data_IF_473063100895
#
_entry.id   IF_473063100895
#
_cell.length_a   1.000
_cell.length_b   1.000
_cell.length_c   1.000
_cell.angle_alpha   90.00
_cell.angle_beta   90.00
_cell.angle_gamma   90.00
#
_symmetry.space_group_name_H-M   'P 1'
#
loop_
_entity.id
_entity.type
_entity.pdbx_description
1 polymer ?
#
# COMPACT_ATOMS: atom_id res chain seq x y z
N UNK A 1 -21.06 25.90 -40.06
CA UNK A 1 -19.91 25.83 -38.57
C UNK A 1 -20.45 26.03 -37.58
N UNK A 2 -20.56 24.36 -36.89
CA UNK A 2 -21.64 24.29 -35.21
C UNK A 2 -20.04 23.40 -35.10
N UNK A 3 -19.13 24.41 -33.91
CA UNK A 3 -17.92 23.40 -32.97
C UNK A 3 -18.84 22.71 -31.97
N UNK A 4 -19.04 21.13 -32.00
CA UNK A 4 -18.92 20.86 -31.26
C UNK A 4 -18.12 20.66 -30.25
N UNK A 5 -18.26 21.09 -28.98
CA UNK A 5 -17.52 20.96 -27.65
C UNK A 5 -17.91 19.46 -27.13
N UNK A 6 -16.66 19.19 -26.95
CA UNK A 6 -16.24 17.32 -26.78
C UNK A 6 -16.17 17.59 -25.31
N UNK A 7 -17.49 17.21 -24.54
CA UNK A 7 -17.03 17.08 -22.79
C UNK A 7 -16.34 15.92 -22.76
N UNK A 8 -15.74 15.99 -22.02
CA UNK A 8 -14.83 14.76 -20.97
C UNK A 8 -15.59 14.36 -20.30
N UNK A 9 -15.57 12.98 -20.17
CA UNK A 9 -16.74 12.12 -19.59
C UNK A 9 -16.10 12.58 -17.98
N UNK A 10 -17.17 12.89 -16.95
CA UNK A 10 -16.62 12.96 -15.29
C UNK A 10 -16.31 11.41 -15.30
N UNK A 11 -15.14 11.70 -14.52
CA UNK A 11 -14.70 10.52 -13.56
C UNK A 11 -15.63 9.98 -12.50
N UNK A 12 -15.86 8.63 -12.53
CA UNK A 12 -16.32 8.35 -11.17
C UNK A 12 -16.32 8.50 -10.02
N UNK A 13 -16.61 9.15 -9.02
CA UNK A 13 -16.41 9.38 -7.65
C UNK A 13 -16.76 8.36 -7.09
N UNK A 14 -15.94 7.70 -6.43
CA UNK A 14 -15.57 6.15 -5.37
C UNK A 14 -17.07 6.98 -4.33
N UNK A 15 -18.11 6.08 -4.09
CA UNK A 15 -18.96 6.15 -2.62
C UNK A 15 -18.50 5.44 -1.90
N UNK A 16 -17.92 6.60 -0.94
CA UNK A 16 -17.00 6.53 0.44
C UNK A 16 -18.28 6.40 1.26
N UNK A 17 -19.82 6.48 1.66
CA UNK A 17 -20.40 6.58 2.42
C UNK A 17 -20.57 4.82 2.78
N UNK A 18 -20.11 4.29 2.18
CA UNK A 18 -20.58 2.31 2.77
C UNK A 18 -19.50 1.89 3.37
N UNK A 19 -18.08 2.93 3.31
CA UNK A 19 -16.45 2.76 4.26
C UNK A 19 -17.05 2.40 5.82
N UNK A 20 -18.14 3.42 6.49
CA UNK A 20 -17.98 3.74 7.42
C UNK A 20 -19.45 3.23 8.15
N UNK A 21 -20.44 2.32 7.17
CA UNK A 21 -22.18 1.14 7.97
C UNK A 21 -21.17 0.12 8.84
N UNK A 22 -21.75 -0.02 9.60
CA UNK A 22 -21.60 -1.36 10.25
C UNK A 22 -22.91 -2.76 9.86
N UNK A 23 -23.29 -2.47 8.71
CA UNK A 23 -24.26 -3.20 8.04
C UNK A 23 -23.75 -4.53 8.66
N UNK A 24 -24.12 -5.99 8.92
CA UNK A 24 -23.78 -7.22 9.05
C UNK A 24 -24.02 -7.74 7.26
N UNK A 25 -22.77 -8.48 6.80
CA UNK A 25 -23.17 -9.15 5.61
C UNK A 25 -24.29 -9.77 5.83
N UNK A 26 -25.33 -9.87 4.61
CA UNK A 26 -26.11 -10.62 4.70
C UNK A 26 -25.68 -12.05 4.60
N UNK A 27 -25.53 -13.25 4.96
CA UNK A 27 -25.54 -14.70 5.23
C UNK A 27 -26.56 -14.96 3.85
N UNK A 28 -25.89 -15.77 3.03
CA UNK A 28 -26.44 -16.52 2.44
C UNK A 28 -27.31 -17.56 2.12
N UNK A 29 -28.30 -17.05 2.10
CA UNK A 29 -29.54 -18.35 2.64
C UNK A 29 -29.40 -19.47 1.42
N UNK A 30 -29.71 -20.87 2.28
CA UNK A 30 -29.60 -21.68 1.23
C UNK A 30 -30.63 -21.78 0.49
N UNK A 31 -31.11 -21.65 -0.87
CA UNK A 31 -31.56 -21.55 -1.91
C UNK A 31 -31.44 -23.37 -2.15
N UNK A 32 -32.01 -24.20 -2.16
CA UNK A 32 -31.87 -25.62 -2.62
C UNK A 32 -32.83 -25.27 -4.34
N UNK A 33 -32.28 -25.07 -5.05
CA UNK A 33 -32.37 -25.46 -6.62
C UNK A 33 -31.76 -26.80 -7.07
N UNK A 34 -32.98 -27.79 -7.55
CA UNK A 34 -33.09 -28.76 -8.43
C UNK A 34 -32.84 -28.64 -10.15
N UNK A 35 -31.86 -28.81 -10.29
CA UNK A 35 -32.25 -29.59 -11.88
C UNK A 35 -31.99 -28.42 -13.08
N UNK A 36 -31.24 -28.08 -13.54
CA UNK A 36 -30.94 -28.49 -14.92
C UNK A 36 -29.35 -28.41 -15.34
N UNK A 37 -28.76 -29.33 -16.33
CA UNK A 37 -27.23 -28.78 -16.42
C UNK A 37 -27.71 -28.37 -17.76
N UNK A 38 -27.24 -27.15 -17.68
CA UNK A 38 -26.86 -26.52 -18.96
C UNK A 38 -25.15 -25.87 -18.43
N UNK A 39 -24.38 -26.79 -18.55
CA UNK A 39 -22.67 -25.57 -18.67
C UNK A 39 -22.38 -24.88 -19.75
N UNK A 40 -22.68 -23.78 -19.50
CA UNK A 40 -22.01 -22.42 -19.49
C UNK A 40 -21.07 -22.27 -19.79
N UNK A 41 -19.78 -21.98 -21.04
CA UNK A 41 -18.30 -22.45 -20.62
C UNK A 41 -18.58 -20.49 -19.32
N UNK A 42 -18.00 -20.60 -18.10
CA UNK A 42 -17.81 -19.90 -17.29
C UNK A 42 -16.44 -18.52 -18.07
N UNK A 43 -17.08 -17.95 -19.07
CA UNK A 43 -15.65 -17.00 -19.06
C UNK A 43 -14.71 -16.61 -17.69
N UNK A 44 -13.51 -16.89 -18.02
CA UNK A 44 -12.89 -16.84 -16.38
C UNK A 44 -12.60 -15.75 -16.79
N UNK A 45 -13.34 -14.58 -15.87
CA UNK A 45 -12.97 -13.17 -16.04
C UNK A 45 -11.59 -13.06 -15.93
N UNK A 46 -11.07 -12.40 -16.67
CA UNK A 46 -9.08 -11.92 -16.47
C UNK A 46 -8.90 -11.37 -15.32
N UNK A 47 -8.46 -11.79 -14.42
CA UNK A 47 -8.36 -10.23 -13.21
C UNK A 47 -7.78 -9.67 -14.11
N UNK A 48 -7.20 -8.45 -13.89
CA UNK A 48 -7.26 -7.11 -13.90
C UNK A 48 -5.17 -7.44 -13.01
N UNK A 49 -4.39 -7.28 -13.44
CA UNK A 49 -3.06 -7.48 -13.09
C UNK A 49 -2.55 -6.50 -12.09
N UNK A 50 -2.81 -6.90 -10.73
CA UNK A 50 -2.23 -6.14 -9.62
C UNK A 50 -1.23 -6.50 -8.61
N UNK A 51 -0.38 -5.34 -8.23
CA UNK A 51 0.51 -5.59 -7.66
C UNK A 51 0.26 -4.55 -6.22
N UNK A 52 0.17 -4.78 -5.27
CA UNK A 52 0.16 -4.84 -3.42
C UNK A 52 1.34 -4.33 -2.77
N UNK A 53 1.82 -3.24 -2.40
CA UNK A 53 2.61 -2.67 -1.65
C UNK A 53 2.41 -1.93 -0.09
N UNK A 54 2.57 -2.93 0.76
CA UNK A 54 2.14 -2.31 2.37
C UNK A 54 3.43 -1.24 3.17
N UNK A 55 3.48 -0.42 3.74
CA UNK A 55 4.60 0.04 4.66
C UNK A 55 4.42 -1.38 5.95
N UNK A 56 5.59 -0.88 6.98
CA UNK A 56 5.65 -1.88 7.90
C UNK A 56 5.13 -0.81 9.54
N UNK A 57 5.78 0.11 9.06
CA UNK A 57 5.92 1.12 10.66
C UNK A 57 4.42 1.79 10.67
N UNK A 58 3.98 2.16 11.94
CA UNK A 58 2.79 2.63 11.90
C UNK A 58 1.58 2.64 10.50
N UNK A 59 1.46 1.48 10.07
CA UNK A 59 0.87 1.13 9.09
C UNK A 59 0.14 -0.61 9.02
N UNK A 60 1.30 -1.52 9.47
CA UNK A 60 1.04 -3.07 9.92
C UNK A 60 1.63 -3.08 11.23
N UNK A 61 2.78 -2.30 11.94
CA UNK A 61 2.81 -2.20 13.22
C UNK A 61 2.69 -1.18 13.81
N UNK A 62 2.73 -1.16 14.83
CA UNK A 62 1.82 0.41 15.92
C UNK A 62 3.27 1.04 16.55
N UNK A 63 4.32 0.75 15.80
CA UNK A 63 6.12 1.56 16.28
C UNK A 63 5.56 2.93 16.67
N UNK A 64 4.78 3.81 16.69
CA UNK A 64 4.48 4.96 17.04
C UNK A 64 4.36 5.06 18.61
N UNK A 65 3.07 4.21 18.72
CA UNK A 65 2.38 3.86 19.88
C UNK A 65 3.43 2.62 21.45
N UNK A 66 4.11 1.82 20.23
CA UNK A 66 5.01 1.17 21.20
C UNK A 66 5.92 1.54 21.57
N UNK A 67 6.20 2.78 20.96
CA UNK A 67 7.75 3.43 21.75
C UNK A 67 6.99 4.90 22.68
N UNK A 68 6.01 5.15 22.27
CA UNK A 68 4.82 6.30 23.70
C UNK A 68 4.63 5.33 24.68
N UNK A 69 4.49 3.88 24.99
CA UNK A 69 4.32 2.88 26.03
C UNK A 69 5.23 2.76 26.23
N UNK A 70 6.84 2.83 25.99
CA UNK A 70 7.95 2.13 26.51
C UNK A 70 8.25 1.09 25.97
N UNK A 71 7.52 0.23 25.13
CA UNK A 71 7.55 -0.99 25.24
C UNK A 71 8.52 -1.44 23.75
N UNK A 72 8.88 -0.63 23.32
CA UNK A 72 10.79 -1.17 22.28
C UNK A 72 11.81 -0.45 23.20
N UNK A 73 12.20 -0.02 24.30
CA UNK A 73 12.74 0.37 25.11
C UNK A 73 12.94 -0.99 25.67
N UNK A 74 11.42 -1.23 26.37
CA UNK A 74 11.70 -2.47 27.60
C UNK A 74 12.22 -3.91 26.78
N UNK A 75 12.06 -4.06 25.37
CA UNK A 75 12.54 -4.99 24.61
C UNK A 75 14.02 -4.92 23.79
N UNK A 76 14.38 -3.42 24.54
CA UNK A 76 16.04 -3.19 23.80
C UNK A 76 16.17 -3.30 22.61
N UNK A 77 14.47 -2.57 21.39
CA UNK A 77 14.34 -2.22 20.38
C UNK A 77 15.06 -0.80 19.92
N UNK A 78 15.70 -0.46 19.89
CA UNK A 78 16.16 1.11 20.04
C UNK A 78 16.81 1.48 19.10
N UNK A 79 17.23 0.20 18.08
CA UNK A 79 18.18 0.84 16.83
C UNK A 79 17.43 0.33 15.66
N UNK A 80 17.57 0.68 14.31
CA UNK A 80 17.35 0.17 12.93
C UNK A 80 15.70 0.21 12.66
N UNK A 81 15.16 0.95 13.24
CA UNK A 81 13.98 1.91 13.16
C UNK A 81 13.85 3.10 11.88
N UNK A 82 12.58 3.79 11.25
CA UNK A 82 13.31 4.41 10.65
C UNK A 82 13.66 5.94 11.36
N UNK A 83 14.64 6.45 10.66
CA UNK A 83 15.36 7.98 10.81
C UNK A 83 13.78 8.84 10.61
N UNK A 84 13.02 9.17 12.28
CA UNK A 84 12.33 10.38 12.15
C UNK A 84 12.50 11.70 12.26
N UNK A 85 12.47 12.44 11.57
CA UNK A 85 12.63 13.98 11.29
C UNK A 85 11.39 14.16 11.98
N UNK A 86 11.67 14.51 13.54
CA UNK A 86 11.16 15.66 14.03
C UNK A 86 11.80 15.35 15.45
N UNK A 87 11.84 16.86 15.78
CA UNK A 87 12.48 17.30 17.33
C UNK A 87 11.66 17.27 18.97
N UNK A 88 10.84 16.18 18.95
CA UNK A 88 10.09 15.87 19.55
C UNK A 88 10.55 14.09 20.46
N UNK A 89 11.63 13.79 19.88
CA UNK A 89 11.70 12.74 20.70
C UNK A 89 12.79 12.72 21.83
N UNK A 90 13.26 14.27 22.37
CA UNK A 90 13.85 14.52 23.65
C UNK A 90 13.26 14.14 25.31
N UNK A 91 12.32 13.68 24.84
CA UNK A 91 11.66 12.68 26.47
C UNK A 91 12.31 11.23 26.44
N UNK A 92 12.83 11.15 26.93
CA UNK A 92 13.65 9.55 27.62
C UNK A 92 12.65 8.94 27.90
N UNK A 93 11.79 8.15 27.31
CA UNK A 93 10.60 7.63 27.33
C UNK A 93 11.03 6.25 28.08
N UNK A 94 10.64 6.17 29.24
CA UNK A 94 10.62 4.91 30.27
C UNK A 94 10.41 2.87 29.75
N UNK A 95 11.28 1.79 30.07
CA UNK A 95 11.03 0.84 29.91
C UNK A 95 9.48 0.96 30.71
N UNK A 96 8.43 0.25 29.87
CA UNK A 96 7.44 -0.60 30.12
C UNK A 96 7.18 -1.38 29.70
N UNK A 97 6.57 -2.71 31.03
CA UNK A 97 6.23 -4.17 30.18
C UNK A 97 4.72 -3.97 29.72
N UNK A 98 4.76 -4.98 29.14
CA UNK A 98 3.61 -5.26 27.71
C UNK A 98 2.52 -5.93 29.22
N UNK A 99 1.13 -4.92 29.19
CA UNK A 99 -0.08 -5.68 29.72
C UNK A 99 -0.90 -6.53 29.20
N UNK A 100 -1.31 -7.29 29.90
CA UNK A 100 -2.35 -7.97 29.24
C UNK A 100 -3.40 -8.00 28.66
N UNK A 101 -3.98 -6.76 28.66
CA UNK A 101 -4.59 -5.42 28.08
C UNK A 101 -4.01 -5.18 27.07
N UNK A 102 -2.50 -4.69 26.45
CA UNK A 102 -1.81 -4.27 25.70
C UNK A 102 -1.77 -5.27 24.46
N UNK A 103 -1.68 -6.65 24.97
CA UNK A 103 -1.59 -7.87 24.58
C UNK A 103 -2.75 -8.47 23.43
N UNK A 104 -3.77 -8.23 24.54
CA UNK A 104 -5.51 -8.68 23.66
C UNK A 104 -5.63 -7.66 22.64
N UNK A 105 -5.46 -6.91 22.60
CA UNK A 105 -5.33 -5.59 21.46
C UNK A 105 -4.33 -5.35 20.27
N UNK A 106 -2.89 -6.26 20.68
CA UNK A 106 -2.40 -6.38 19.24
C UNK A 106 -2.36 -8.08 19.32
N UNK A 107 -3.14 -8.67 19.93
CA UNK A 107 -3.95 -10.05 19.09
C UNK A 107 -4.82 -9.58 18.12
N UNK A 108 -6.05 -8.74 18.18
CA UNK A 108 -6.78 -8.02 17.55
C UNK A 108 -6.29 -7.21 16.43
N UNK A 109 -5.07 -6.33 16.51
CA UNK A 109 -4.11 -5.49 15.62
C UNK A 109 -3.58 -6.92 14.92
N UNK A 110 -2.81 -7.98 15.06
CA UNK A 110 -2.44 -9.38 14.41
C UNK A 110 -3.19 -9.94 13.42
N UNK A 111 -4.88 -10.72 14.04
CA UNK A 111 -5.69 -10.91 13.42
C UNK A 111 -6.26 -10.02 12.27
N UNK A 112 -6.13 -8.71 12.19
CA UNK A 112 -6.41 -7.66 11.01
C UNK A 112 -5.50 -7.95 10.10
N UNK A 113 -4.47 -7.56 10.26
CA UNK A 113 -2.77 -7.33 9.72
C UNK A 113 -3.22 -8.46 8.58
N UNK A 114 -2.97 -10.08 9.20
CA UNK A 114 -3.25 -11.24 8.47
C UNK A 114 -4.85 -11.29 7.72
N UNK A 115 -5.42 -10.94 8.05
CA UNK A 115 -6.77 -10.68 7.02
C UNK A 115 -6.77 -9.97 5.88
N UNK A 116 -5.77 -8.69 6.35
CA UNK A 116 -5.84 -7.72 4.95
C UNK A 116 -4.70 -8.15 4.05
N UNK A 117 -3.07 -9.09 4.75
CA UNK A 117 -2.54 -9.32 3.34
C UNK A 117 -2.61 -10.79 3.00
N UNK A 118 -3.70 -11.80 4.22
CA UNK A 118 -4.37 -12.49 2.76
C UNK A 118 -5.18 -12.18 1.69
N UNK A 119 -5.89 -11.15 2.38
CA UNK A 119 -7.18 -10.13 1.24
C UNK A 119 -6.43 -10.18 0.00
N UNK A 120 -5.24 -9.56 0.42
CA UNK A 120 -4.23 -8.72 -1.17
C UNK A 120 -3.70 -9.97 -1.65
N UNK A 121 -3.37 -10.82 -0.96
CA UNK A 121 -3.12 -11.96 -1.73
C UNK A 121 -3.52 -12.53 -2.92
N UNK A 122 -4.84 -12.40 -2.29
CA UNK A 122 -5.65 -13.43 -3.75
C UNK A 122 -5.84 -12.02 -5.15
N UNK A 123 -5.83 -11.14 -4.94
CA UNK A 123 -5.74 -10.47 -6.31
C UNK A 123 -4.10 -10.31 -6.89
N UNK A 124 -3.31 -10.59 -6.07
CA UNK A 124 -2.04 -10.50 -6.77
C UNK A 124 -0.16 -10.60 -5.84
N UNK A 125 0.37 -10.20 -6.44
CA UNK A 125 1.61 -10.20 -5.09
C UNK A 125 1.93 -9.30 -4.49
N UNK A 126 2.06 -9.77 -3.32
CA UNK A 126 1.86 -8.47 -2.26
C UNK A 126 3.58 -8.08 -1.46
N UNK A 127 4.03 -6.95 -1.19
CA UNK A 127 5.10 -6.84 -1.04
C UNK A 127 4.79 -5.63 0.41
N UNK A 128 5.84 -5.82 1.53
CA UNK A 128 5.66 -5.39 2.46
C UNK A 128 7.35 -4.16 2.58
N UNK A 129 6.91 -3.01 2.10
CA UNK A 129 8.43 -2.09 1.66
C UNK A 129 8.58 -1.27 2.62
N UNK A 130 9.51 -1.36 3.58
CA UNK A 130 10.01 -0.43 4.76
C UNK A 130 11.06 0.13 4.41
N UNK A 131 10.99 1.29 5.31
CA UNK A 131 12.46 2.40 5.42
C UNK A 131 13.06 1.53 6.72
N UNK A 132 12.44 0.70 7.43
CA UNK A 132 13.01 0.38 8.48
C UNK A 132 14.21 -0.88 8.05
N UNK A 133 15.03 -1.52 8.69
CA UNK A 133 15.94 -2.24 8.60
C UNK A 133 15.11 -3.92 9.09
N UNK A 134 15.35 -4.64 7.84
CA UNK A 134 14.84 -6.28 7.70
C UNK A 134 15.01 -6.87 9.68
N UNK A 135 16.21 -6.55 10.35
CA UNK A 135 16.28 -6.81 11.39
C UNK A 135 15.33 -6.52 12.61
N UNK A 136 14.44 -4.80 12.19
CA UNK A 136 13.82 -4.44 12.98
C UNK A 136 12.35 -4.66 12.33
N UNK A 137 11.96 -5.09 11.51
CA UNK A 137 10.40 -6.16 10.96
C UNK A 137 10.54 -7.18 12.02
N UNK A 138 11.47 -7.83 11.87
CA UNK A 138 11.51 -9.47 12.21
C UNK A 138 11.86 -9.29 14.11
N UNK A 139 12.61 -8.22 14.36
CA UNK A 139 12.38 -7.97 15.82
C UNK A 139 10.95 -7.44 17.07
N UNK A 140 10.54 -6.41 15.93
CA UNK A 140 9.09 -6.17 16.55
C UNK A 140 7.80 -7.13 15.67
N UNK A 141 8.07 -7.72 15.29
CA UNK A 141 7.42 -8.85 14.47
C UNK A 141 7.09 -9.73 15.71
N UNK A 142 7.93 -9.94 16.49
CA UNK A 142 8.49 -11.06 17.04
C UNK A 142 7.87 -10.77 18.39
N UNK A 143 8.70 -9.72 18.99
CA UNK A 143 7.84 -9.32 20.38
C UNK A 143 6.54 -8.68 20.31
N UNK A 144 6.04 -8.14 19.75
CA UNK A 144 4.36 -7.58 18.84
C UNK A 144 3.30 -8.02 18.37
N UNK A 145 3.82 -8.67 17.70
CA UNK A 145 2.77 -9.30 16.63
C UNK A 145 3.52 -10.88 16.15
N UNK A 146 3.42 -11.65 16.85
CA UNK A 146 4.53 -13.10 16.96
C UNK A 146 3.65 -14.25 15.50
N UNK A 147 2.15 -14.15 15.15
CA UNK A 147 1.21 -14.94 14.22
C UNK A 147 1.88 -14.06 12.96
N UNK A 148 1.78 -12.54 13.29
CA UNK A 148 2.20 -11.84 11.55
C UNK A 148 4.04 -12.38 11.63
N UNK A 149 4.75 -12.59 12.22
CA UNK A 149 5.87 -13.16 12.52
C UNK A 149 6.09 -14.67 11.92
N UNK A 150 5.24 -15.56 11.99
CA UNK A 150 5.31 -16.69 11.53
C UNK A 150 4.18 -16.89 10.23
N UNK A 151 3.70 -16.03 9.82
CA UNK A 151 3.06 -16.15 8.68
C UNK A 151 4.06 -15.13 7.55
N UNK A 152 4.81 -14.15 8.11
CA UNK A 152 5.84 -13.74 6.87
C UNK A 152 6.90 -14.94 6.50
N UNK A 153 7.12 -15.83 7.79
CA UNK A 153 8.45 -16.93 7.89
C UNK A 153 7.79 -17.71 6.86
N UNK A 154 6.59 -18.01 6.82
CA UNK A 154 5.84 -19.59 6.19
C UNK A 154 5.68 -19.01 4.93
N UNK A 155 5.35 -17.90 4.72
CA UNK A 155 5.48 -17.41 3.22
C UNK A 155 6.94 -17.20 2.20
N UNK A 156 8.06 -16.77 3.06
CA UNK A 156 9.49 -16.45 2.83
C UNK A 156 9.65 -18.10 2.60
N UNK A 157 9.60 -19.00 3.29
CA UNK A 157 9.91 -20.24 2.99
C UNK A 157 9.35 -20.96 1.46
N UNK A 158 7.77 -20.77 1.63
CA UNK A 158 6.96 -21.37 0.45
C UNK A 158 7.43 -20.54 -0.96
N UNK A 159 8.14 -19.74 -1.21
CA UNK A 159 8.67 -18.88 -2.29
C UNK A 159 9.66 -19.65 -3.11
N UNK A 160 10.40 -20.58 -2.51
CA UNK A 160 11.28 -21.61 -2.75
C UNK A 160 10.59 -22.39 -3.60
N UNK A 161 9.48 -22.92 -3.07
CA UNK A 161 8.84 -23.79 -3.82
C UNK A 161 7.86 -23.09 -4.78
N UNK A 162 7.62 -23.72 -6.07
CA UNK A 162 7.22 -23.31 -7.21
C UNK A 162 5.15 -23.61 -7.82
N UNK A 163 4.97 -23.84 -6.44
CA UNK A 163 3.21 -23.98 -6.62
C UNK A 163 2.98 -22.48 -6.43
N UNK A 164 1.84 -22.63 -7.76
CA UNK A 164 1.14 -21.49 -8.29
C UNK A 164 0.06 -20.59 -6.89
N UNK A 165 -0.15 -21.56 -6.27
CA UNK A 165 -1.69 -21.46 -5.74
C UNK A 165 -1.07 -20.50 -3.86
N UNK A 166 0.36 -20.70 -3.81
CA UNK A 166 0.23 -19.58 -2.58
C UNK A 166 0.41 -18.34 -2.77
N UNK A 167 0.05 -17.60 -1.40
CA UNK A 167 0.16 -16.53 -0.90
C UNK A 167 1.67 -16.05 -1.11
N UNK A 168 1.31 -15.03 -1.83
CA UNK A 168 3.17 -14.34 -2.41
C UNK A 168 3.21 -12.84 -1.21
N UNK A 169 3.38 -13.17 -0.26
CA UNK A 169 3.55 -11.65 0.80
C UNK A 169 5.29 -11.73 0.99
N UNK A 170 5.89 -10.85 0.42
CA UNK A 170 7.35 -10.69 0.60
C UNK A 170 7.42 -9.31 1.26
N UNK A 171 8.80 -9.27 2.37
CA UNK A 171 9.37 -8.11 2.98
C UNK A 171 10.79 -7.59 2.36
N UNK A 172 10.50 -6.80 2.15
CA UNK A 172 11.67 -5.83 1.79
C UNK A 172 11.78 -4.68 2.31
N UNK A 173 13.31 -4.67 3.09
CA UNK A 173 14.24 -3.48 3.43
C UNK A 173 14.48 -2.66 2.34
N UNK A 174 13.34 -1.51 1.88
CA UNK A 174 14.28 -0.32 0.91
C UNK A 174 15.48 0.24 1.41
N UNK A 175 15.52 0.35 3.02
CA UNK A 175 17.08 0.95 3.68
C UNK A 175 18.23 -0.17 3.28
N UNK A 176 17.95 -1.45 3.82
CA UNK A 176 18.82 -2.01 3.77
C UNK A 176 19.31 -2.39 2.20
N UNK A 177 18.75 -2.16 1.53
CA UNK A 177 18.90 -2.26 -0.07
C UNK A 177 19.65 -1.18 -0.48
N UNK A 178 19.45 -0.05 -0.24
CA UNK A 178 19.87 1.21 -1.00
C UNK A 178 20.69 2.36 0.31
N UNK A 179 20.83 2.29 1.35
CA UNK A 179 21.62 2.42 2.63
C UNK A 179 22.96 2.01 2.10
N UNK A 180 23.57 1.00 2.00
CA UNK A 180 24.69 0.24 1.98
C UNK A 180 25.14 0.63 -0.07
N UNK A 181 24.00 0.61 -0.94
CA UNK A 181 24.55 0.78 -2.66
C UNK A 181 25.09 2.13 -2.68
N UNK A 182 23.49 3.02 -2.04
CA UNK A 182 24.25 4.08 -2.33
C UNK A 182 24.70 5.88 -1.36
N UNK A 183 25.54 4.67 -0.68
CA UNK A 183 26.37 5.20 0.43
C UNK A 183 25.38 6.73 1.05
N UNK A 184 25.54 6.51 2.39
CA UNK A 184 24.85 7.66 3.55
C UNK A 184 24.09 8.54 2.97
N UNK A 185 23.47 8.60 1.93
CA UNK A 185 22.65 9.48 1.68
C UNK A 185 21.14 9.82 1.12
N UNK A 186 20.43 8.62 0.79
CA UNK A 186 18.80 8.53 0.16
C UNK A 186 18.09 8.73 1.16
N UNK A 187 17.31 9.93 0.49
CA UNK A 187 15.68 9.85 1.19
C UNK A 187 15.48 8.59 1.04
N UNK A 188 14.06 8.06 2.58
CA UNK A 188 13.26 7.16 2.64
C UNK A 188 12.42 7.14 1.20
N UNK A 189 11.96 8.88 0.46
CA UNK A 189 11.31 8.57 -0.89
C UNK A 189 12.03 7.67 -1.85
N UNK A 190 13.02 8.45 -2.04
CA UNK A 190 14.32 7.55 -3.28
C UNK A 190 14.29 6.20 -3.03
N UNK A 191 14.55 5.71 -1.84
CA UNK A 191 14.72 3.95 -1.38
C UNK A 191 13.44 3.69 -1.74
N UNK A 192 12.21 4.29 -1.27
CA UNK A 192 10.76 3.45 -2.00
C UNK A 192 11.03 3.76 -3.35
N UNK A 193 11.39 4.75 -4.17
CA UNK A 193 10.94 4.72 -5.37
C UNK A 193 11.97 3.59 -6.20
N UNK A 194 12.57 3.44 -5.90
CA UNK A 194 13.97 2.85 -6.67
C UNK A 194 13.90 1.36 -5.63
N UNK A 195 13.17 0.90 -4.94
CA UNK A 195 12.26 -0.11 -4.88
C UNK A 195 11.37 -0.77 -5.23
N UNK A 196 10.37 0.09 -5.71
CA UNK A 196 8.92 0.12 -6.81
C UNK A 196 9.47 -0.32 -8.06
N UNK A 197 10.46 0.69 -8.78
CA UNK A 197 11.16 0.28 -10.08
C UNK A 197 11.60 -1.60 -10.13
N UNK A 198 12.49 -1.27 -8.77
CA UNK A 198 13.05 -3.07 -8.98
C UNK A 198 12.00 -3.86 -8.88
N UNK A 199 10.55 -3.60 -8.01
CA UNK A 199 9.60 -4.33 -8.02
C UNK A 199 8.99 -4.84 -9.82
N UNK A 200 8.83 -3.40 -9.88
CA UNK A 200 7.95 -3.48 -11.22
C UNK A 200 8.70 -4.30 -12.62
N UNK A 201 10.09 -4.04 -12.48
CA UNK A 201 11.21 -4.47 -13.38
C UNK A 201 11.52 -6.19 -13.31
N UNK A 202 11.34 -6.49 -11.80
CA UNK A 202 11.24 -8.20 -11.57
C UNK A 202 9.83 -8.85 -12.24
N UNK A 203 8.74 -7.90 -11.93
CA UNK A 203 7.75 -8.47 -12.40
C UNK A 203 6.95 -8.61 -13.46
N UNK A 204 8.39 -8.09 -14.71
CA UNK A 204 8.03 -8.41 -15.82
C UNK A 204 6.62 -7.11 -15.93
N UNK A 205 6.30 -5.85 -15.82
CA UNK A 205 5.15 -5.26 -15.75
C UNK A 205 4.71 -4.57 -17.08
N UNK A 206 5.63 -4.02 -17.53
CA UNK A 206 6.20 -4.14 -19.12
C UNK A 206 5.57 -5.47 -19.97
N UNK A 207 6.17 -6.53 -19.86
CA UNK A 207 5.85 -7.76 -20.57
C UNK A 207 4.23 -8.18 -20.25
N UNK A 208 3.59 -8.08 -18.81
CA UNK A 208 2.45 -8.28 -18.55
C UNK A 208 1.34 -7.80 -19.05
N UNK A 209 1.74 -6.67 -19.41
CA UNK A 209 1.06 -5.25 -20.32
C UNK A 209 1.09 -5.70 -21.87
N UNK A 210 2.29 -5.99 -22.33
CA UNK A 210 2.50 -6.35 -23.78
C UNK A 210 1.47 -7.95 -23.82
N UNK A 211 1.36 -8.34 -22.98
CA UNK A 211 0.55 -9.71 -23.59
C UNK A 211 -0.89 -9.36 -22.96
N UNK A 212 -1.41 -8.92 -21.79
CA UNK A 212 -2.48 -8.70 -21.85
C UNK A 212 -3.21 -7.08 -22.09
N UNK A 213 -2.47 -6.89 -23.15
CA UNK A 213 -2.96 -5.24 -23.06
C UNK A 213 -3.61 -4.69 -21.95
N UNK A 214 -3.44 -4.82 -20.72
CA UNK A 214 -3.99 -4.54 -19.76
C UNK A 214 -2.73 -3.57 -19.15
N UNK A 215 -3.35 -2.21 -18.19
CA UNK A 215 -2.47 -2.04 -17.23
C UNK A 215 -2.33 -2.78 -16.04
N UNK A 216 -1.40 -2.77 -15.42
CA UNK A 216 -1.51 -3.27 -14.22
C UNK A 216 -1.55 -2.41 -12.50
N UNK A 217 -2.07 -2.25 -12.32
CA UNK A 217 -2.71 -1.95 -11.05
C UNK A 217 -1.29 -1.87 -10.13
N UNK A 218 -0.85 -0.65 -9.41
CA UNK A 218 0.21 -0.95 -8.39
C UNK A 218 -0.63 0.34 -6.98
N UNK A 219 -0.98 -1.20 -5.88
CA UNK A 219 -1.60 -0.58 -4.83
C UNK A 219 -0.57 -0.22 -3.86
N UNK A 220 -0.30 1.45 -3.15
CA UNK A 220 0.71 1.47 -2.21
C UNK A 220 -0.24 2.10 -1.15
N UNK A 221 0.04 1.46 -0.09
CA UNK A 221 -0.57 1.67 1.52
C UNK A 221 0.03 1.65 2.30
N UNK A 222 0.32 2.99 2.80
CA UNK A 222 1.49 3.83 4.02
C UNK A 222 0.98 4.80 5.09
N UNK A 223 1.40 5.30 6.28
CA UNK A 223 0.89 6.30 6.44
C UNK A 223 2.02 7.86 5.92
N UNK A 224 2.88 7.60 6.14
CA UNK A 224 3.57 8.34 5.36
C UNK A 224 3.51 8.95 3.93
N UNK A 225 4.13 9.86 3.68
CA UNK A 225 3.67 10.45 2.25
C UNK A 225 4.71 9.49 1.29
N UNK A 226 5.47 9.18 1.50
CA UNK A 226 6.60 8.49 0.64
C UNK A 226 6.38 7.67 -0.35
N UNK A 227 5.13 6.13 0.12
CA UNK A 227 4.69 5.16 -0.21
C UNK A 227 3.69 5.69 -1.11
N UNK A 228 3.44 6.35 -0.77
CA UNK A 228 1.84 7.52 -2.19
C UNK A 228 2.74 8.33 -2.96
N UNK A 229 3.52 8.90 -2.89
CA UNK A 229 4.60 9.46 -3.71
C UNK A 229 5.09 8.52 -4.51
N UNK A 230 5.90 7.93 -4.08
CA UNK A 230 6.47 6.94 -4.78
C UNK A 230 5.65 6.01 -5.69
N UNK A 231 4.45 5.99 -5.72
CA UNK A 231 3.57 4.54 -6.45
C UNK A 231 3.34 5.56 -7.83
N UNK A 232 2.98 7.09 -7.37
CA UNK A 232 2.44 8.26 -8.20
C UNK A 232 3.45 8.57 -9.12
N UNK A 233 4.62 8.49 -8.67
CA UNK A 233 6.18 8.77 -9.25
C UNK A 233 5.98 7.29 -10.53
N UNK A 234 6.05 6.30 -10.05
CA UNK A 234 5.88 5.05 -10.95
C UNK A 234 5.00 4.85 -12.17
N UNK A 235 3.55 5.10 -11.85
CA UNK A 235 3.13 5.63 -13.10
C UNK A 235 3.05 6.82 -13.91
N UNK A 236 3.79 7.77 -13.75
CA UNK A 236 4.31 9.35 -14.04
C UNK A 236 5.48 8.72 -15.39
N UNK A 237 6.08 7.81 -14.51
CA UNK A 237 7.33 6.94 -15.33
C UNK A 237 6.71 6.05 -16.52
N UNK A 238 5.74 4.95 -15.97
CA UNK A 238 5.37 4.25 -16.99
C UNK A 238 3.53 4.24 -17.39
N UNK A 239 3.73 5.43 -17.62
CA UNK A 239 2.01 5.76 -17.82
C UNK A 239 1.26 4.79 -19.28
N UNK A 240 2.27 3.97 -19.64
CA UNK A 240 1.57 3.44 -20.88
C UNK A 240 1.16 2.14 -20.38
N UNK A 241 1.71 1.35 -19.17
CA UNK A 241 1.28 -0.22 -18.49
C UNK A 241 1.04 -0.28 -17.09
N UNK A 242 0.85 0.96 -16.31
CA UNK A 242 0.92 1.27 -14.75
C UNK A 242 -0.27 2.07 -14.66
N UNK A 243 -0.81 1.84 -13.52
CA UNK A 243 -2.19 3.14 -13.08
C UNK A 243 -1.91 2.60 -11.38
N UNK A 244 -1.77 3.52 -10.77
CA UNK A 244 -1.37 4.20 -9.63
C UNK A 244 -2.61 3.88 -8.90
N UNK A 245 -3.05 3.33 -7.84
CA UNK A 245 -4.04 3.54 -6.43
C UNK A 245 -3.02 3.48 -5.19
N UNK A 246 -3.77 4.20 -4.11
CA UNK A 246 -2.81 4.88 -2.69
C UNK A 246 -3.75 4.81 -2.08
N UNK A 247 -3.46 4.51 -0.54
CA UNK A 247 -4.32 5.17 0.35
C UNK A 247 -3.18 5.42 1.71
N UNK A 248 -3.11 6.83 1.75
CA UNK A 248 -2.43 7.14 2.80
C UNK A 248 -3.21 7.25 4.12
N UNK A 249 -2.59 6.99 5.16
CA UNK A 249 -2.84 6.77 6.56
C UNK A 249 -2.53 7.50 7.14
N UNK A 250 -2.82 7.69 8.56
CA UNK A 250 -2.47 8.68 9.37
C UNK A 250 -1.40 8.39 10.11
N UNK A 251 -0.67 9.50 10.26
CA UNK A 251 0.79 9.43 10.98
C UNK A 251 0.91 9.38 12.23
N UNK A 252 1.60 8.53 12.81
CA UNK A 252 1.59 8.17 14.34
C UNK A 252 0.17 8.11 15.01
N UNK A 253 -0.46 6.72 14.52
CA UNK A 253 -1.30 6.61 14.98
C UNK A 253 -1.32 6.16 16.37
N UNK A 254 -2.42 6.20 17.08
CA UNK A 254 -3.02 5.25 18.31
C UNK A 254 -3.27 3.70 17.58
N UNK A 255 -2.66 3.20 18.63
CA UNK A 255 -3.28 1.82 18.26
C UNK A 255 -4.51 1.41 18.11
N UNK A 256 -6.21 2.70 18.78
CA UNK A 256 -6.65 2.57 18.30
C UNK A 256 -7.12 2.67 16.88
N UNK A 257 -7.06 3.97 16.91
CA UNK A 257 -6.68 5.04 15.14
C UNK A 257 -6.14 3.87 14.43
N UNK A 258 -5.12 3.06 14.43
CA UNK A 258 -4.87 2.05 13.61
C UNK A 258 -5.36 0.67 13.27
N UNK A 259 -6.02 0.02 14.28
CA UNK A 259 -7.40 -0.70 14.16
C UNK A 259 -8.21 -0.29 13.32
N UNK A 260 -8.70 1.07 13.62
CA UNK A 260 -9.89 1.47 12.73
C UNK A 260 -9.46 1.45 11.33
N UNK A 261 -8.12 2.41 10.65
CA UNK A 261 -7.40 2.21 10.14
C UNK A 261 -7.48 0.86 8.87
N UNK A 262 -6.70 -0.24 9.74
CA UNK A 262 -6.99 -1.45 9.32
C UNK A 262 -8.72 -1.91 9.00
N UNK A 263 -9.07 -1.84 10.15
CA UNK A 263 -10.55 -2.44 9.42
C UNK A 263 -11.75 -1.28 8.31
N UNK A 264 -10.90 0.09 7.97
CA UNK A 264 -11.37 0.82 6.64
C UNK A 264 -10.01 -0.03 5.26
N UNK A 265 -9.19 -0.11 5.45
CA UNK A 265 -8.23 -0.38 4.81
C UNK A 265 -8.96 -2.34 3.97
N UNK A 266 -9.22 -3.14 4.92
CA UNK A 266 -10.11 -4.67 4.58
C UNK A 266 -11.33 -4.10 3.96
N UNK A 267 -12.18 -3.22 4.26
CA UNK A 267 -13.34 -3.17 3.68
C UNK A 267 -13.05 -2.73 2.28
N UNK A 268 -12.22 -1.56 1.69
CA UNK A 268 -12.07 -0.90 0.84
C UNK A 268 -10.59 -1.42 0.27
N UNK A 269 -10.18 -2.36 0.36
CA UNK A 269 -9.50 -2.99 -0.43
C UNK A 269 -10.04 -3.74 -1.85
N UNK A 270 -11.28 -4.30 -1.74
CA UNK A 270 -12.06 -5.50 -3.17
C UNK A 270 -12.34 -3.68 -3.75
N UNK A 271 -12.97 -3.41 -3.02
CA UNK A 271 -13.24 -1.89 -4.34
C UNK A 271 -12.43 -1.28 -4.67
N UNK A 272 -11.01 -1.07 -4.21
CA UNK A 272 -9.60 -0.26 -4.99
C UNK A 272 -9.39 -1.17 -5.59
N UNK A 273 -9.17 -2.67 -5.48
CA UNK A 273 -8.45 -3.38 -6.68
C UNK A 273 -9.67 -3.32 -8.07
N UNK A 274 -11.26 -3.21 -7.81
CA UNK A 274 -11.94 -3.23 -8.75
C UNK A 274 -12.64 -1.92 -9.43
N UNK A 275 -11.57 -0.71 -9.17
CA UNK A 275 -11.35 0.62 -9.58
C UNK A 275 -11.44 0.68 -11.01
N UNK A 276 -12.07 1.25 -11.55
CA UNK A 276 -11.55 1.50 -13.21
C UNK A 276 -11.04 2.86 -13.31
N UNK A 277 -9.52 3.13 -13.32
CA UNK A 277 -8.72 4.13 -12.73
C UNK A 277 -7.70 4.29 -11.90
N UNK A 278 -7.09 5.50 -11.96
CA UNK A 278 -6.22 5.77 -10.83
C UNK A 278 -6.82 6.25 -9.42
N UNK A 279 -6.91 5.97 -8.26
CA UNK A 279 -7.64 6.13 -7.14
C UNK A 279 -6.66 6.85 -5.86
N UNK A 280 -6.73 7.67 -5.38
CA UNK A 280 -5.87 7.83 -4.24
C UNK A 280 -6.91 8.23 -3.28
N UNK A 281 -6.63 7.81 -1.53
CA UNK A 281 -7.36 7.64 -0.74
C UNK A 281 -6.43 8.60 0.24
N UNK A 282 -7.03 9.11 1.20
CA UNK A 282 -6.24 9.99 2.60
C UNK A 282 -7.51 9.35 3.49
N UNK A 283 -6.81 8.62 4.76
CA UNK A 283 -7.39 9.09 6.26
C UNK A 283 -6.69 10.07 6.73
N UNK A 284 -8.10 10.80 7.24
CA UNK A 284 -7.49 11.74 7.88
C UNK A 284 -8.39 12.18 9.45
N UNK A 285 -8.15 12.37 10.23
CA UNK A 285 -8.73 12.88 11.53
C UNK A 285 -9.78 13.62 11.20
N UNK A 286 -11.57 13.22 12.09
CA UNK A 286 -12.21 13.73 12.20
C UNK A 286 -12.12 15.65 12.68
N UNK A 287 -12.34 16.54 12.39
CA UNK A 287 -12.59 17.53 13.15
C UNK A 287 -13.50 17.23 14.60
N UNK A 288 -13.45 17.73 15.84
CA UNK A 288 -14.32 17.54 16.76
C UNK A 288 -15.34 19.14 16.73
N UNK A 289 -16.36 18.42 16.42
CA UNK A 289 -17.09 19.50 16.01
C UNK A 289 -17.43 19.88 17.97
N UNK A 290 -17.26 20.78 18.28
CA UNK A 290 -17.16 21.81 19.61
C UNK A 290 -18.65 21.67 19.57
N UNK A 291 -19.82 20.79 19.67
CA UNK A 291 -21.11 20.89 19.88
C UNK A 291 -21.46 20.81 21.07
N UNK A 292 -21.35 21.48 22.12
CA UNK A 292 -21.92 21.32 23.59
C UNK A 292 -23.38 20.89 23.46
N UNK A 293 -23.59 19.90 23.13
CA UNK A 293 -24.78 19.61 23.71
C UNK A 293 -24.76 18.07 24.46
N UNK A 294 -25.73 18.10 25.63
CA UNK A 294 -26.28 17.10 26.80
C UNK A 294 -26.27 15.92 26.85
N UNK A 295 -25.66 15.18 26.95
CA UNK A 295 -25.74 13.56 28.27
C UNK A 295 -26.75 12.82 26.93
N UNK A 296 -26.11 11.74 26.95
CA UNK A 296 -25.93 10.54 26.83
C UNK A 296 -24.89 9.81 26.40
N UNK A 297 -23.84 8.85 27.55
CA UNK A 297 -22.59 7.98 27.04
C UNK A 297 -23.47 7.35 26.26
N UNK A 298 -23.24 6.91 24.67
CA UNK A 298 -23.38 5.79 23.94
C UNK A 298 -22.05 5.03 24.03
N UNK A 299 -21.75 4.00 24.10
CA UNK A 299 -20.68 3.35 23.85
C UNK A 299 -20.51 3.46 22.49
N UNK A 300 -20.67 3.67 21.66
CA UNK A 300 -20.49 3.81 20.19
C UNK A 300 -19.36 4.06 20.06
N UNK A 301 -17.80 2.93 19.67
CA UNK A 301 -16.44 3.25 19.54
C UNK A 301 -16.90 5.07 18.23
N UNK A 302 -16.73 5.87 18.77
CA UNK A 302 -16.79 7.43 17.91
C UNK A 302 -15.77 7.22 16.71
N UNK A 303 -16.04 7.16 15.67
CA UNK A 303 -15.60 7.08 14.54
C UNK A 303 -14.45 7.75 14.53
N UNK A 304 -13.12 8.24 14.57
CA UNK A 304 -12.55 9.10 14.39
C UNK A 304 -11.85 9.73 13.23
N UNK A 305 -11.67 8.93 12.20
CA UNK A 305 -11.48 8.78 11.03
C UNK A 305 -12.05 9.13 10.18
N UNK A 306 -11.94 9.80 8.95
CA UNK A 306 -12.90 9.42 8.04
C UNK A 306 -12.11 9.81 6.39
N UNK A 307 -12.37 9.17 5.77
CA UNK A 307 -11.92 8.63 4.20
C UNK A 307 -12.00 10.03 3.06
N UNK A 308 -10.84 10.27 2.46
CA UNK A 308 -11.28 11.19 1.25
C UNK A 308 -10.86 11.09 0.33
N UNK A 309 -11.42 10.96 -0.82
CA UNK A 309 -10.94 10.92 -2.16
C UNK A 309 -9.88 12.09 -2.49
N UNK A 310 -8.49 12.19 -3.22
CA UNK A 310 -8.06 13.03 -3.30
C UNK A 310 -7.62 13.07 -4.95
N UNK A 311 -7.34 14.17 -5.41
CA UNK A 311 -6.57 14.00 -6.99
C UNK A 311 -4.95 13.40 -6.89
N UNK A 312 -4.70 12.77 -8.27
CA UNK A 312 -3.68 12.56 -8.25
C UNK A 312 -1.94 13.76 -7.81
N UNK A 313 -2.65 14.77 -8.15
CA UNK A 313 -1.82 15.99 -7.99
C UNK A 313 -1.41 16.66 -6.49
N UNK A 314 -2.42 15.85 -6.08
CA UNK A 314 -2.41 16.06 -4.05
C UNK A 314 -1.81 14.82 -3.46
N UNK A 315 -1.49 13.94 -4.07
CA UNK A 315 -1.39 12.75 -4.12
C UNK A 315 0.35 12.68 -4.23
N UNK A 316 0.73 13.53 -5.09
CA UNK A 316 2.07 14.08 -5.50
C UNK A 316 2.65 14.83 -4.61
N UNK A 317 2.05 15.98 -4.72
CA UNK A 317 2.87 17.15 -3.78
C UNK A 317 2.46 17.13 -2.23
N UNK A 318 1.33 16.42 -1.99
CA UNK A 318 1.00 16.62 -0.74
C UNK A 318 -0.02 17.82 -0.76
N UNK A 319 -0.74 18.13 0.51
CA UNK A 319 -1.63 19.46 0.47
C UNK A 319 -0.60 20.59 0.67
N UNK A 320 -0.60 21.31 -0.36
CA UNK A 320 0.09 22.83 -0.42
C UNK A 320 1.62 22.24 -0.98
N UNK A 321 1.55 21.82 -2.37
CA UNK A 321 2.64 22.63 -3.10
C UNK A 321 2.63 23.69 -4.12
N UNK A 322 2.12 24.69 -3.24
CA UNK A 322 2.58 25.95 -4.46
C UNK A 322 3.84 26.65 -4.67
N UNK A 323 4.50 25.76 -5.24
CA UNK A 323 5.58 26.31 -6.26
C UNK A 323 6.16 25.59 -6.73
N UNK A 324 6.34 24.25 -6.76
CA UNK A 324 7.35 23.23 -7.99
C UNK A 324 6.63 23.00 -9.18
N UNK A 325 5.58 24.03 -9.94
CA UNK A 325 4.47 23.46 -10.93
C UNK A 325 5.10 23.90 -12.87
N UNK A 326 5.97 24.40 -12.44
CA UNK A 326 6.76 24.79 -13.76
C UNK A 326 6.86 23.30 -14.54
N UNK A 327 8.12 22.58 -13.75
CA UNK A 327 8.64 21.21 -14.69
C UNK A 327 7.80 19.96 -14.67
N UNK A 328 6.61 19.70 -13.62
CA UNK A 328 5.59 18.76 -13.64
C UNK A 328 4.58 19.02 -14.68
N UNK A 329 4.09 20.19 -14.67
CA UNK A 329 3.31 20.84 -15.83
C UNK A 329 3.99 20.18 -17.41
N UNK A 330 4.94 20.40 -17.66
CA UNK A 330 5.90 20.24 -18.64
C UNK A 330 5.88 18.51 -19.20
N UNK A 331 5.77 17.79 -17.88
CA UNK A 331 6.12 16.73 -18.01
C UNK A 331 4.56 15.88 -18.19
N UNK A 332 3.22 16.30 -17.79
CA UNK A 332 2.18 15.50 -17.38
C UNK A 332 1.31 16.59 -18.91
N UNK A 333 1.98 17.71 -19.50
CA UNK A 333 1.67 17.38 -20.99
C UNK A 333 2.10 16.89 -22.23
N UNK A 334 3.33 16.13 -21.54
CA UNK A 334 4.22 15.51 -22.77
C UNK A 334 3.30 14.29 -22.23
N UNK A 335 3.34 13.66 -21.38
CA UNK A 335 2.78 12.44 -20.97
C UNK A 335 1.04 12.31 -21.76
N UNK A 336 0.43 13.27 -21.36
CA UNK A 336 -0.83 13.61 -22.18
C UNK A 336 -0.49 13.39 -23.89
N UNK A 337 0.52 14.28 -24.70
CA UNK A 337 0.78 14.33 -26.25
C UNK A 337 1.21 12.90 -26.51
N UNK A 338 2.14 12.46 -25.33
CA UNK A 338 2.53 10.95 -25.99
C UNK A 338 1.26 9.52 -26.08
N UNK A 339 0.53 9.49 -25.11
CA UNK A 339 -0.75 8.82 -25.27
C UNK A 339 -2.12 8.92 -26.01
N UNK A 340 -2.12 10.73 -26.93
CA UNK A 340 -2.39 11.50 -28.27
C UNK A 340 -1.73 10.44 -29.29
N UNK A 341 -0.36 10.52 -29.32
CA UNK A 341 0.24 10.42 -30.30
C UNK A 341 0.75 8.86 -31.14
N UNK A 342 0.45 7.61 -29.81
CA UNK A 342 0.79 6.67 -30.02
C UNK A 342 -0.33 5.81 -30.77
N UNK A 343 -1.29 6.95 -30.66
CA UNK A 343 -2.92 6.39 -31.67
C UNK A 343 -2.37 6.35 -33.45
N UNK A 344 -1.49 7.42 -33.81
CA UNK A 344 -1.35 7.56 -35.18
C UNK A 344 0.24 7.13 -35.78
N UNK A 345 0.85 6.74 -35.04
CA UNK A 345 2.43 6.23 -35.58
C UNK A 345 2.52 4.75 -35.33
N UNK A 346 2.10 3.70 -36.97
CA UNK A 346 2.98 2.86 -37.29
C UNK A 346 4.01 2.63 -37.70
N UNK A 347 4.75 1.90 -37.78
CA UNK A 347 6.23 1.30 -37.94
C UNK A 347 7.50 2.10 -37.57
N UNK A 348 8.70 1.92 -36.81
CA UNK A 348 9.62 0.82 -37.55
C UNK A 348 10.71 0.53 -36.25
N UNK A 349 11.73 0.05 -36.68
CA UNK A 349 12.63 -0.77 -36.17
C UNK A 349 13.91 -0.57 -35.47
N UNK A 350 14.50 -0.09 -34.11
CA UNK A 350 15.50 -0.73 -34.14
C UNK A 350 16.50 -0.31 -32.89
N UNK A 351 17.09 -1.09 -32.57
CA UNK A 351 18.19 -1.29 -31.24
C UNK A 351 18.39 0.12 -30.31
N UNK A 352 18.23 -0.61 -28.88
CA UNK A 352 19.81 -0.26 -28.09
C UNK A 352 19.54 -1.43 -26.95
N UNK A 353 20.64 -2.09 -27.43
CA UNK A 353 21.07 -3.18 -26.26
C UNK A 353 22.38 -2.36 -25.14
N UNK A 354 22.04 -2.80 -24.06
CA UNK A 354 23.05 -3.27 -23.12
C UNK A 354 22.03 -2.87 -21.41
N UNK A 355 21.58 -4.25 -20.90
CA UNK A 355 21.31 -4.68 -19.65
C UNK A 355 22.49 -5.62 -19.04
N UNK A 356 22.99 -5.37 -17.89
CA UNK A 356 23.76 -5.92 -17.06
C UNK A 356 22.76 -7.61 -16.75
N UNK A 357 23.30 -8.69 -16.78
CA UNK A 357 22.53 -10.10 -16.69
C UNK A 357 22.98 -10.43 -14.99
N UNK A 358 22.11 -10.28 -13.97
CA UNK A 358 22.33 -11.35 -13.13
C UNK A 358 22.88 -12.32 -13.05
N UNK A 359 23.47 -12.44 -12.79
CA UNK A 359 24.63 -13.77 -12.79
C UNK A 359 24.70 -14.02 -11.28
N UNK A 360 23.96 -15.38 -10.38
CA UNK A 360 24.38 -15.76 -8.95
C UNK A 360 25.74 -15.66 -8.75
N UNK A 361 25.69 -15.20 -7.31
CA UNK A 361 26.79 -14.83 -6.75
C UNK A 361 27.21 -16.42 -5.77
N UNK A 362 28.10 -16.96 -5.87
CA UNK A 362 28.49 -18.31 -5.15
C UNK A 362 29.20 -18.01 -3.57
N UNK A 363 29.38 -18.51 -2.45
CA UNK A 363 30.37 -18.55 -2.32
C UNK A 363 30.03 -18.98 -0.18
N UNK A 364 29.49 -20.30 -0.23
CA UNK A 364 29.55 -20.68 1.52
C UNK A 364 30.66 -21.26 1.36
N UNK A 365 32.20 -20.91 2.00
CA UNK A 365 33.28 -21.76 2.57
C UNK A 365 33.15 -21.65 3.73
N UNK A 366 32.65 -23.30 4.53
CA UNK A 366 33.30 -23.80 5.83
C UNK A 366 33.44 -23.11 7.28
#
# INVERSE_FOLDING_TARGET
>A
MSTLTHASPRKPHLDLSRAFTTEPRPSPSPTFFVGSSHTSPQLEMIKKPLISVFDWDDTLCPTTWLHFRGLLVAHGLINGAPSMEIETFEEKVLPSPLTSSDRQRLELLERQVLELLQLAARFGPVFIVTAASLPWVVASAEHFLPRVRQFLLDNQRQCESKNADIERVQVVSARDWYHHQIGTGGSQLEWKCATFEALCSHLKVQDVFMRLKTRTDLISIGDARFEQEACVRMEMKASEFLQSKTMKLVEQPTLEELLEQLRMMSKMYDPMCQYDGGLHLCVSRKEKSNSLEGDRLVENALETLQLVQIDRITALKGPTARDCDARLQQLLVAADSLAHKAHYAGHDHSSYQNEPSLAAVPGVQS
#
